data_IF_511045792446
#
_entry.id   IF_511045792446
#
_cell.length_a   1.000
_cell.length_b   1.000
_cell.length_c   1.000
_cell.angle_alpha   90.00
_cell.angle_beta   90.00
_cell.angle_gamma   90.00
#
_symmetry.space_group_name_H-M   'P 1'
#
loop_
_entity.id
_entity.type
_entity.pdbx_description
1 polymer ?
#
# COMPACT_ATOMS: atom_id res chain seq x y z
N UNK A 1 -9.48 4.80 0.28
CA UNK A 1 -9.52 3.35 -0.44
C UNK A 1 -9.42 4.03 -2.09
N UNK A 2 -7.88 3.64 -2.32
CA UNK A 2 -7.89 3.53 -3.79
C UNK A 2 -7.25 2.26 -4.36
N UNK A 3 -7.86 1.71 -5.27
CA UNK A 3 -6.93 0.50 -6.10
C UNK A 3 -6.46 1.31 -7.89
N UNK A 4 -5.58 0.07 -8.33
CA UNK A 4 -5.22 0.21 -9.44
C UNK A 4 -5.75 -1.00 -10.36
N UNK A 5 -5.91 -2.07 -9.83
CA UNK A 5 -6.19 -3.25 -10.18
C UNK A 5 -7.83 -3.40 -10.30
N UNK A 6 -8.30 -3.38 -11.85
CA UNK A 6 -9.41 -3.67 -12.33
C UNK A 6 -8.93 -4.59 -13.56
N UNK A 7 -8.66 -5.57 -13.25
CA UNK A 7 -8.42 -7.13 -14.40
C UNK A 7 -7.73 -6.62 -15.22
N UNK A 8 -7.02 -5.75 -15.50
CA UNK A 8 -5.58 -5.85 -15.85
C UNK A 8 -4.05 -6.38 -15.11
N UNK A 9 -3.13 -6.37 -15.60
CA UNK A 9 -2.03 -6.85 -14.99
C UNK A 9 -1.03 -5.59 -15.07
N UNK A 10 -1.46 -4.77 -15.61
CA UNK A 10 -0.58 -3.20 -16.02
C UNK A 10 -1.02 -1.93 -15.53
N UNK A 11 -0.66 -1.32 -14.06
CA UNK A 11 -0.74 -0.04 -13.50
C UNK A 11 -1.85 1.16 -14.64
N UNK A 12 -2.72 1.13 -14.45
CA UNK A 12 -3.23 2.68 -15.20
C UNK A 12 -3.86 3.16 -13.73
N UNK A 13 -4.46 4.27 -14.39
CA UNK A 13 -5.10 5.28 -12.88
C UNK A 13 -5.53 5.32 -11.88
N UNK A 14 -5.39 5.76 -10.87
CA UNK A 14 -6.04 5.48 -9.51
C UNK A 14 -7.24 5.83 -9.39
N UNK A 15 -7.88 4.93 -9.27
CA UNK A 15 -9.53 4.31 -9.33
C UNK A 15 -9.53 4.68 -7.50
N UNK A 16 -10.36 5.51 -7.27
CA UNK A 16 -10.95 6.11 -5.75
C UNK A 16 -12.22 5.37 -5.70
N UNK A 17 -12.57 4.08 -4.89
CA UNK A 17 -13.65 3.47 -3.95
C UNK A 17 -14.40 4.63 -3.25
N UNK A 18 -13.09 5.25 -2.58
CA UNK A 18 -13.75 6.43 -1.30
C UNK A 18 -12.23 7.21 -1.60
N UNK A 19 -12.92 8.42 -2.04
CA UNK A 19 -11.58 9.61 -2.53
C UNK A 19 -11.65 10.38 -0.81
N UNK A 20 -11.10 11.19 -0.19
CA UNK A 20 -10.62 12.12 0.83
C UNK A 20 -12.13 13.03 0.55
N UNK A 21 -12.97 13.53 1.58
CA UNK A 21 -14.31 14.43 1.36
C UNK A 21 -13.60 15.84 1.87
N UNK A 22 -12.43 15.46 2.62
CA UNK A 22 -11.86 16.99 3.14
C UNK A 22 -10.93 17.55 2.45
N UNK A 23 -10.37 18.76 2.19
CA UNK A 23 -9.15 18.87 1.50
C UNK A 23 -7.98 18.76 2.48
N UNK A 24 -7.20 18.48 1.38
CA UNK A 24 -5.83 17.91 1.84
C UNK A 24 -5.04 19.62 1.94
N UNK A 25 -5.28 20.95 1.91
CA UNK A 25 -4.24 21.84 1.87
C UNK A 25 -3.58 21.92 3.39
N UNK A 26 -2.72 22.23 3.50
CA UNK A 26 -1.87 22.44 4.78
C UNK A 26 -2.21 22.01 5.58
N UNK A 27 -2.21 20.25 5.47
CA UNK A 27 -2.30 19.11 6.02
C UNK A 27 -1.17 18.02 6.43
N UNK A 28 -1.01 17.96 7.39
CA UNK A 28 -0.30 16.38 7.15
C UNK A 28 -0.97 15.22 7.32
N UNK A 29 -1.10 14.23 6.26
CA UNK A 29 -1.48 13.29 5.63
C UNK A 29 -0.94 11.77 6.04
N UNK A 30 -1.13 11.05 6.42
CA UNK A 30 -0.75 9.84 7.14
C UNK A 30 -1.77 8.79 6.39
N UNK A 31 -0.89 8.45 5.08
CA UNK A 31 -1.18 7.20 4.60
C UNK A 31 -0.88 5.91 5.43
N UNK A 32 -2.06 4.76 5.75
CA UNK A 32 -2.29 3.76 6.32
C UNK A 32 -2.36 2.39 5.37
N UNK A 33 -1.28 1.83 4.78
CA UNK A 33 -1.84 0.52 4.10
C UNK A 33 -1.41 -1.16 4.84
N UNK A 34 -1.78 -2.45 4.47
CA UNK A 34 -1.35 -3.42 5.07
C UNK A 34 -0.13 -3.84 4.34
N UNK A 35 0.44 -3.60 3.45
CA UNK A 35 1.48 -4.31 2.92
C UNK A 35 2.30 -3.19 1.93
N UNK A 36 3.57 -2.90 1.97
CA UNK A 36 4.35 -2.36 0.52
C UNK A 36 4.80 -3.27 0.24
N UNK A 37 4.55 -3.94 -1.21
CA UNK A 37 5.30 -5.06 -2.00
C UNK A 37 5.83 -4.13 -3.20
N UNK A 38 5.82 -4.12 -4.53
CA UNK A 38 6.13 -3.33 -5.19
C UNK A 38 5.93 -1.53 -5.13
N UNK A 39 4.46 -1.48 -4.45
CA UNK A 39 4.35 0.07 -3.78
C UNK A 39 4.06 1.18 -4.77
N UNK A 40 3.38 0.33 -6.25
CA UNK A 40 2.41 0.95 -7.34
C UNK A 40 1.89 2.19 -7.11
N UNK A 41 0.53 1.44 -6.38
CA UNK A 41 -0.41 2.26 -5.64
C UNK A 41 -0.52 3.25 -4.60
N UNK A 42 0.41 3.25 -3.53
CA UNK A 42 1.06 3.63 -2.74
C UNK A 42 1.99 5.42 -3.17
N UNK A 43 2.61 4.98 -3.81
CA UNK A 43 3.51 5.77 -4.93
C UNK A 43 2.46 6.98 -5.03
N UNK A 44 1.43 6.03 -5.79
CA UNK A 44 0.34 7.01 -7.13
C UNK A 44 -0.52 8.20 -5.79
N UNK A 45 -0.74 7.28 -4.48
CA UNK A 45 -1.59 8.15 -3.68
C UNK A 45 -0.44 9.40 -2.85
N UNK A 46 0.82 9.05 -2.52
CA UNK A 46 1.31 10.16 -2.33
C UNK A 46 1.60 10.96 -3.33
N UNK A 47 1.40 10.95 -4.25
CA UNK A 47 1.92 11.91 -5.52
C UNK A 47 0.29 12.48 -5.39
N UNK A 48 -0.43 11.81 -5.84
CA UNK A 48 -2.05 12.79 -5.47
C UNK A 48 -2.18 13.68 -3.97
N UNK A 49 -1.65 12.88 -2.61
CA UNK A 49 -1.93 14.29 -2.06
C UNK A 49 -0.81 15.19 -1.63
N UNK A 50 0.44 15.00 -2.42
CA UNK A 50 1.23 16.63 -2.66
C UNK A 50 0.20 17.61 -3.80
N UNK A 51 -0.17 16.75 -4.69
CA UNK A 51 -0.62 17.66 -5.53
C UNK A 51 -2.20 18.70 -5.43
N UNK A 52 -2.81 17.82 -4.60
CA UNK A 52 -3.64 18.36 -3.23
C UNK A 52 -3.71 19.06 -2.10
N UNK A 53 -2.18 19.43 -2.49
CA UNK A 53 -1.56 20.53 -1.58
C UNK A 53 -1.50 20.35 0.52
N UNK A 54 -1.61 18.69 0.38
CA UNK A 54 -1.10 18.38 1.55
C UNK A 54 0.67 19.03 2.04
N UNK A 55 0.42 19.52 3.14
CA UNK A 55 1.80 20.14 3.93
C UNK A 55 3.08 19.35 4.07
N UNK A 56 2.50 17.92 4.34
CA UNK A 56 3.16 16.73 4.73
C UNK A 56 2.59 14.95 4.05
N UNK A 57 2.99 14.32 3.70
CA UNK A 57 2.87 13.27 3.41
C UNK A 57 4.01 11.62 4.33
N UNK A 58 3.08 11.34 5.03
CA UNK A 58 3.64 9.99 6.17
C UNK A 58 2.96 8.83 5.44
N UNK A 59 3.37 7.93 5.55
CA UNK A 59 3.43 6.54 5.25
C UNK A 59 3.56 5.35 6.15
N UNK A 60 2.62 4.91 6.79
CA UNK A 60 2.56 3.73 7.87
C UNK A 60 2.36 2.59 6.46
N UNK A 61 3.14 1.46 6.94
CA UNK A 61 2.84 -0.17 6.89
C UNK A 61 2.75 -1.32 7.34
N UNK A 62 2.06 -2.27 7.83
CA UNK A 62 2.33 -3.02 8.45
C UNK A 62 3.29 -3.83 8.07
N UNK A 63 3.32 -4.49 7.11
CA UNK A 63 4.68 -5.19 6.28
C UNK A 63 5.19 -4.51 5.09
N UNK A 64 6.79 -4.24 4.97
CA UNK A 64 7.66 -4.48 4.03
C UNK A 64 8.33 -5.03 3.97
N UNK A 65 8.10 -5.74 2.26
CA UNK A 65 8.64 -6.72 1.60
C UNK A 65 10.39 -6.16 0.86
N UNK A 66 11.25 -7.15 1.54
CA UNK A 66 12.61 -7.06 1.35
C UNK A 66 12.88 -7.09 -0.53
N UNK A 67 12.52 -6.79 -1.27
CA UNK A 67 13.14 -7.08 -2.96
C UNK A 67 13.14 -5.57 -3.73
N UNK A 68 13.82 -6.11 -4.75
CA UNK A 68 14.45 -4.92 -6.00
C UNK A 68 13.12 -3.88 -6.51
N UNK A 69 12.16 -4.91 -6.41
CA UNK A 69 11.41 -4.87 -7.26
C UNK A 69 10.36 -3.32 -6.99
N UNK A 70 10.76 -2.61 -6.48
CA UNK A 70 9.91 -0.85 -5.92
C UNK A 70 9.69 -0.17 -6.89
N UNK A 71 8.49 0.39 -7.21
CA UNK A 71 8.29 1.14 -8.19
C UNK A 71 9.07 2.31 -8.42
N UNK A 72 9.22 2.69 -7.44
CA UNK A 72 10.62 3.87 -7.73
C UNK A 72 11.76 3.43 -6.74
N UNK A 73 13.22 3.61 -7.15
CA UNK A 73 14.37 3.20 -6.10
C UNK A 73 14.39 3.61 -4.68
N UNK A 74 13.56 4.54 -4.90
CA UNK A 74 13.85 5.13 -2.94
C UNK A 74 12.40 5.26 -1.97
N UNK A 75 11.66 4.36 -2.85
CA UNK A 75 10.46 3.80 -2.47
C UNK A 75 10.13 3.11 -0.70
N UNK A 76 10.07 3.81 0.47
CA UNK A 76 10.35 3.74 1.54
C UNK A 76 8.94 3.55 2.56
N UNK A 77 8.17 2.95 3.16
CA UNK A 77 7.06 3.85 4.18
C UNK A 77 8.26 4.15 5.38
N UNK A 78 7.96 5.39 5.96
CA UNK A 78 8.20 5.98 6.93
C UNK A 78 7.99 5.37 8.23
N UNK A 79 7.06 4.32 8.74
CA UNK A 79 6.63 3.69 9.76
C UNK A 79 6.70 2.00 9.19
N UNK A 80 7.53 1.57 9.45
CA UNK A 80 7.35 -0.21 9.35
C UNK A 80 6.57 -1.00 10.46
N UNK A 81 6.00 -1.87 10.54
CA UNK A 81 5.75 -2.73 11.50
C UNK A 81 6.42 -3.74 11.36
N UNK A 82 6.64 -4.50 10.54
CA UNK A 82 7.22 -5.77 10.37
C UNK A 82 8.65 -5.50 8.84
N UNK A 83 9.38 -6.51 8.86
CA UNK A 83 9.90 -6.43 7.57
C UNK A 83 9.65 -7.86 6.69
N UNK A 84 9.63 -8.18 5.71
CA UNK A 84 9.69 -9.80 5.34
C UNK A 84 10.56 -9.86 4.24
N UNK A 85 10.47 -11.57 3.68
CA UNK A 85 11.11 -11.65 2.70
C UNK A 85 10.01 -11.49 1.50
N UNK A 86 10.30 -11.89 0.53
CA UNK A 86 9.53 -12.01 -1.17
C UNK A 86 9.04 -13.32 -0.87
N UNK A 87 8.05 -13.14 -0.15
CA UNK A 87 7.01 -14.24 -0.18
C UNK A 87 5.43 -13.68 -0.10
N UNK A 88 4.48 -14.46 -0.87
CA UNK A 88 3.06 -14.39 -0.65
C UNK A 88 2.78 -14.87 0.91
N UNK A 89 2.28 -13.55 1.14
CA UNK A 89 1.35 -13.01 2.97
C UNK A 89 0.14 -13.21 2.61
N UNK A 90 -0.72 -13.19 3.65
CA UNK A 90 -2.04 -13.70 4.03
C UNK A 90 -2.30 -13.44 5.01
N UNK A 91 -3.75 -12.33 5.71
CA UNK A 91 -4.32 -12.41 7.09
C UNK A 91 -4.22 -10.97 7.47
N UNK A 92 -4.91 -11.01 8.46
CA UNK A 92 -4.58 -9.47 9.30
C UNK A 92 -5.17 -8.16 7.94
N UNK A 93 -6.14 -8.40 7.33
CA UNK A 93 -6.57 -7.51 6.23
C UNK A 93 -6.23 -8.06 4.90
N UNK A 94 -5.01 -8.41 5.05
CA UNK A 94 -4.65 -8.77 3.58
C UNK A 94 -5.40 -10.88 3.12
N UNK A 95 -5.52 -10.64 1.56
CA UNK A 95 -6.40 -12.00 1.24
C UNK A 95 -5.30 -12.77 0.71
N UNK A 96 -6.05 -14.30 0.69
CA UNK A 96 -5.57 -15.43 -0.45
C UNK A 96 -6.48 -15.62 -1.14
N UNK A 97 -6.31 -14.85 -2.49
CA UNK A 97 -7.82 -15.09 -3.19
C UNK A 97 -9.18 -14.70 -2.47
N UNK A 98 -9.08 -13.86 -2.24
CA UNK A 98 -10.22 -13.02 -1.85
C UNK A 98 -10.63 -13.60 0.01
N UNK A 99 -9.93 -14.49 0.51
CA UNK A 99 -9.82 -15.77 1.65
C UNK A 99 -8.98 -14.74 2.55
N UNK A 100 -9.15 -15.20 3.40
CA UNK A 100 -7.96 -15.01 5.03
C UNK A 100 -7.80 -13.82 5.73
N UNK A 101 -8.88 -12.84 5.09
CA UNK A 101 -8.78 -11.36 5.63
C UNK A 101 -8.73 -11.51 7.00
N UNK A 102 -9.57 -12.19 7.90
CA UNK A 102 -9.74 -12.54 9.01
C UNK A 102 -8.87 -13.38 9.97
N UNK A 103 -8.07 -14.01 9.15
CA UNK A 103 -7.00 -15.01 10.36
C UNK A 103 -6.53 -13.86 11.38
N UNK A 104 -6.11 -14.61 11.83
CA UNK A 104 -5.37 -13.99 13.86
C UNK A 104 -3.99 -14.04 13.89
N UNK A 105 -3.47 -13.98 12.84
CA UNK A 105 -1.89 -14.12 12.35
C UNK A 105 -1.57 -13.51 10.84
N UNK A 106 -0.76 -13.60 10.24
CA UNK A 106 0.27 -13.09 9.01
C UNK A 106 0.93 -14.38 9.02
N UNK A 107 0.90 -14.92 7.66
CA UNK A 107 0.84 -16.57 7.32
C UNK A 107 1.64 -16.06 5.32
N UNK A 108 2.15 -17.13 5.44
CA UNK A 108 3.28 -17.41 3.96
C UNK A 108 2.47 -18.63 3.39
N UNK A 109 2.00 -18.56 2.03
CA UNK A 109 1.92 -19.15 1.15
C UNK A 109 3.05 -20.35 0.87
N UNK A 110 2.98 -22.08 1.66
CA UNK A 110 4.32 -22.77 0.82
C UNK A 110 4.58 -23.31 -0.42
N UNK A 111 5.99 -22.81 -0.30
CA UNK A 111 6.25 -23.49 -1.92
C UNK A 111 5.94 -22.00 -2.94
N UNK A 112 5.52 -20.75 -2.78
CA UNK A 112 5.95 -20.11 -4.01
C UNK A 112 6.26 -18.52 -3.25
#
# INVERSE_FOLDING_TARGET
>A
HATRYRSETTGGELFWNAKPEISLIDREVLIIDDILDEGHTLSAIIEFCKHAGASAVHTAVLIDKDHDRKARPDLKADYVGLSCEDRFIFGYGMDYKGYWRNAAGIYAVKGL
#
